data_IF_973141041813
#
_entry.id   IF_973141041813
#
_cell.length_a   1.000
_cell.length_b   1.000
_cell.length_c   1.000
_cell.angle_alpha   90.00
_cell.angle_beta   90.00
_cell.angle_gamma   90.00
#
_symmetry.space_group_name_H-M   'P 1'
#
loop_
_entity.id
_entity.type
_entity.pdbx_description
1 polymer ?
#
# COMPACT_ATOMS: atom_id res chain seq x y z
N UNK A 1 -49.47 -0.89 25.79
CA UNK A 1 -48.19 -1.57 25.69
C UNK A 1 -47.70 -1.14 24.16
N UNK A 2 -46.67 -0.55 23.99
CA UNK A 2 -47.05 0.17 22.15
C UNK A 2 -45.67 -0.75 21.93
N UNK A 3 -45.95 -0.94 21.13
CA UNK A 3 -44.88 -1.90 20.19
C UNK A 3 -44.13 -0.67 19.48
N UNK A 4 -42.87 -0.43 19.91
CA UNK A 4 -41.81 -0.06 19.24
C UNK A 4 -41.77 -0.34 18.32
N UNK A 5 -42.49 0.15 16.94
CA UNK A 5 -41.93 -0.49 15.47
C UNK A 5 -40.16 -0.10 15.30
N UNK A 6 -39.23 -1.07 15.82
CA UNK A 6 -38.10 -1.16 15.36
C UNK A 6 -38.22 -0.52 13.51
N UNK A 7 -37.68 0.63 13.87
CA UNK A 7 -37.24 1.23 12.69
C UNK A 7 -36.29 -0.13 11.40
N UNK A 8 -36.41 -0.36 10.22
CA UNK A 8 -35.44 -1.29 9.75
C UNK A 8 -34.41 -0.35 9.74
N UNK A 9 -32.90 -1.50 9.86
CA UNK A 9 -31.90 -1.09 9.56
C UNK A 9 -31.66 -0.82 8.00
N UNK A 10 -31.63 1.07 7.69
CA UNK A 10 -31.19 1.56 6.24
C UNK A 10 -30.07 1.71 5.28
N UNK A 11 -29.35 1.04 4.83
CA UNK A 11 -28.05 1.48 4.00
C UNK A 11 -28.24 1.51 2.80
N UNK A 12 -27.48 3.57 2.48
CA UNK A 12 -28.09 3.84 1.81
C UNK A 12 -26.53 4.91 1.44
N UNK A 13 -26.74 5.36 0.03
CA UNK A 13 -25.63 6.16 -0.63
C UNK A 13 -25.93 7.19 0.68
N UNK A 14 -24.47 7.92 0.97
CA UNK A 14 -24.46 9.41 1.71
C UNK A 14 -24.56 10.41 1.28
N UNK A 15 -26.11 11.18 1.55
CA UNK A 15 -26.41 12.23 0.98
C UNK A 15 -25.78 13.36 1.64
N UNK A 16 -25.13 14.71 0.36
CA UNK A 16 -24.56 15.45 0.84
C UNK A 16 -24.88 16.43 2.18
N UNK A 17 -25.66 16.36 2.72
CA UNK A 17 -26.22 16.76 4.37
C UNK A 17 -25.39 15.99 5.31
N UNK A 18 -25.22 14.36 5.31
CA UNK A 18 -24.62 13.72 6.39
C UNK A 18 -23.18 13.37 5.83
N UNK A 19 -22.70 13.75 4.97
CA UNK A 19 -21.12 13.68 4.39
C UNK A 19 -20.54 13.70 5.35
N UNK A 20 -19.81 14.81 5.71
CA UNK A 20 -19.49 15.04 7.26
C UNK A 20 -19.39 13.86 8.16
N UNK A 21 -20.74 13.98 8.44
CA UNK A 21 -20.56 12.95 9.37
C UNK A 21 -20.03 11.45 9.71
N UNK A 22 -20.35 11.03 7.80
CA UNK A 22 -20.04 9.86 7.67
C UNK A 22 -18.42 10.08 7.67
N UNK A 23 -17.80 11.15 7.29
CA UNK A 23 -16.47 11.01 7.21
C UNK A 23 -15.68 11.37 8.37
N UNK A 24 -15.97 12.00 9.45
CA UNK A 24 -15.51 11.96 10.83
C UNK A 24 -15.51 10.46 11.71
N UNK A 25 -16.94 9.64 11.33
CA UNK A 25 -16.67 7.98 11.40
C UNK A 25 -15.64 7.81 10.80
N UNK A 26 -15.61 7.62 9.52
CA UNK A 26 -14.05 6.67 9.20
C UNK A 26 -12.84 7.33 9.59
N UNK A 27 -12.78 8.87 9.89
CA UNK A 27 -11.32 8.90 10.37
C UNK A 27 -11.01 8.60 11.86
N UNK A 28 -12.38 8.49 12.48
CA UNK A 28 -12.29 7.52 14.33
C UNK A 28 -12.39 5.99 13.91
N UNK A 29 -12.68 5.82 12.80
CA UNK A 29 -12.48 3.81 12.72
C UNK A 29 -10.73 3.87 12.44
N UNK A 30 -10.13 4.39 12.34
CA UNK A 30 -8.44 4.34 11.82
C UNK A 30 -7.44 5.21 12.49
N UNK A 31 -6.34 4.14 12.95
CA UNK A 31 -5.38 4.79 13.22
C UNK A 31 -4.77 5.94 12.28
N UNK A 32 -3.54 6.94 13.37
CA UNK A 32 -3.23 7.96 13.23
C UNK A 32 -2.51 8.43 11.65
N UNK A 33 -1.52 7.20 10.90
CA UNK A 33 -0.98 7.15 10.09
C UNK A 33 -2.34 6.93 8.55
N UNK A 34 -3.04 5.74 9.13
CA UNK A 34 -4.41 5.69 8.23
C UNK A 34 -4.97 6.89 7.75
N UNK A 35 -5.22 7.73 9.00
CA UNK A 35 -6.29 8.71 9.26
C UNK A 35 -5.57 10.38 8.37
N UNK A 36 -4.22 10.42 8.69
CA UNK A 36 -3.89 11.40 7.03
C UNK A 36 -3.49 10.86 6.18
N UNK A 37 -3.80 9.27 5.47
CA UNK A 37 -3.59 8.90 4.33
C UNK A 37 -5.53 8.95 3.93
N UNK A 38 -6.42 9.02 4.69
CA UNK A 38 -7.90 9.18 4.27
C UNK A 38 -8.12 10.73 4.40
N UNK A 39 -7.45 11.83 5.11
CA UNK A 39 -6.98 13.18 4.79
C UNK A 39 -7.06 13.60 3.58
N UNK A 40 -5.94 13.03 2.83
CA UNK A 40 -5.45 13.14 2.02
C UNK A 40 -6.40 12.90 0.66
N UNK A 41 -6.87 11.86 1.10
CA UNK A 41 -8.00 11.56 -0.32
C UNK A 41 -9.23 11.73 -0.07
N UNK A 42 -9.88 12.80 0.88
CA UNK A 42 -10.70 13.14 1.36
C UNK A 42 -10.63 14.74 0.23
N UNK A 43 -9.27 15.58 0.49
CA UNK A 43 -8.65 16.33 -0.06
C UNK A 43 -8.97 16.82 -1.64
N UNK A 44 -8.00 15.27 -1.98
CA UNK A 44 -7.78 15.32 -3.54
C UNK A 44 -9.52 15.29 -3.89
N UNK A 45 -10.05 14.71 -3.19
CA UNK A 45 -11.93 14.65 -3.98
C UNK A 45 -12.46 15.74 -3.44
N UNK A 46 -12.25 16.72 -2.39
CA UNK A 46 -12.78 17.81 -2.96
C UNK A 46 -11.85 19.25 -3.27
N UNK A 47 -10.92 18.94 -4.05
CA UNK A 47 -10.84 19.26 -4.87
C UNK A 47 -10.84 19.22 -6.66
N UNK A 48 -11.67 17.90 -6.56
CA UNK A 48 -12.04 17.71 -8.23
C UNK A 48 -13.63 19.03 -8.49
N UNK A 49 -13.78 19.45 -9.47
CA UNK A 49 -14.69 19.56 -9.97
C UNK A 49 -16.09 18.99 -9.47
N UNK A 50 -16.03 17.82 -10.36
CA UNK A 50 -17.33 16.91 -10.45
C UNK A 50 -16.82 15.51 -9.51
N UNK A 51 -16.69 15.57 -8.27
CA UNK A 51 -15.96 14.77 -7.46
C UNK A 51 -17.68 14.00 -7.09
N UNK A 52 -17.61 12.67 -7.57
CA UNK A 52 -18.55 11.78 -7.06
C UNK A 52 -18.24 11.15 -5.50
N UNK A 53 -19.17 11.49 -4.98
CA UNK A 53 -19.46 10.69 -3.46
C UNK A 53 -20.34 9.52 -3.13
N UNK A 54 -20.81 8.97 -4.50
CA UNK A 54 -21.37 7.53 -4.32
C UNK A 54 -21.04 6.79 -4.00
N UNK A 55 -19.35 6.37 -4.26
CA UNK A 55 -18.83 5.22 -3.30
C UNK A 55 -18.95 5.14 -2.00
N UNK A 56 -19.66 6.49 -1.45
CA UNK A 56 -19.40 6.98 0.01
C UNK A 56 -21.52 6.46 0.71
N UNK A 57 -21.37 5.27 1.91
CA UNK A 57 -22.09 4.60 2.09
C UNK A 57 -22.79 4.80 3.88
N UNK A 58 -24.02 4.70 4.09
CA UNK A 58 -23.89 4.95 5.48
C UNK A 58 -25.46 3.50 5.68
N UNK A 59 -25.50 3.50 6.80
CA UNK A 59 -26.46 2.94 7.76
C UNK A 59 -26.97 3.84 8.31
N UNK A 60 -28.13 3.77 8.33
CA UNK A 60 -28.99 4.31 9.68
C UNK A 60 -29.88 3.88 9.94
N UNK A 61 -30.27 3.89 11.32
CA UNK A 61 -30.88 3.05 12.57
C UNK A 61 -31.82 4.47 13.22
N UNK A 62 -33.07 3.86 13.44
CA UNK A 62 -33.86 4.79 13.87
C UNK A 62 -33.33 6.77 13.75
N UNK A 63 -33.32 6.89 12.28
CA UNK A 63 -32.83 8.14 11.81
C UNK A 63 -31.31 8.56 12.32
N UNK A 64 -30.90 7.63 12.83
CA UNK A 64 -29.25 7.80 13.14
C UNK A 64 -27.90 7.72 12.26
N UNK A 65 -27.48 7.89 11.95
CA UNK A 65 -26.22 7.32 11.30
C UNK A 65 -25.26 6.43 12.31
N UNK A 66 -25.54 5.38 11.41
CA UNK A 66 -24.59 4.22 12.89
C UNK A 66 -23.61 3.76 12.11
N UNK A 67 -23.23 3.62 10.87
CA UNK A 67 -22.11 3.48 10.64
C UNK A 67 -21.67 3.68 9.09
N UNK A 68 -20.59 3.82 8.57
CA UNK A 68 -20.06 4.81 7.29
C UNK A 68 -19.21 3.50 6.72
N UNK A 69 -18.99 3.54 5.44
CA UNK A 69 -18.16 2.85 4.44
C UNK A 69 -17.99 3.67 3.49
N UNK A 70 -16.18 3.71 3.02
CA UNK A 70 -16.21 4.54 1.66
C UNK A 70 -15.43 3.57 0.64
N UNK A 71 -16.20 3.49 -0.70
CA UNK A 71 -15.01 2.84 -1.57
C UNK A 71 -14.61 4.05 -2.61
N UNK A 72 -13.15 5.19 -2.05
CA UNK A 72 -12.35 5.56 -2.59
C UNK A 72 -11.80 5.62 -4.01
N UNK A 73 -12.50 6.20 -5.14
CA UNK A 73 -11.95 5.95 -6.56
C UNK A 73 -10.32 6.08 -6.00
N UNK A 74 -9.13 5.72 -7.07
CA UNK A 74 -7.76 5.56 -7.05
C UNK A 74 -8.07 5.76 -8.65
N UNK A 75 -6.66 6.19 -9.48
CA UNK A 75 -5.94 5.73 -10.68
C UNK A 75 -6.19 4.42 -11.63
N UNK A 76 -6.28 4.51 -12.29
CA UNK A 76 -6.42 3.26 -13.24
C UNK A 76 -7.44 2.12 -12.98
N UNK A 77 -8.41 2.76 -13.03
CA UNK A 77 -9.73 1.81 -12.10
C UNK A 77 -9.53 1.12 -10.97
N UNK A 78 -9.02 1.21 -10.23
CA UNK A 78 -8.57 1.12 -8.90
C UNK A 78 -9.49 1.99 -7.55
N UNK A 79 -9.45 1.00 -6.56
CA UNK A 79 -10.87 1.60 -5.31
C UNK A 79 -9.53 1.25 -4.26
N UNK A 80 -10.09 2.31 -3.15
CA UNK A 80 -9.42 2.00 -1.77
C UNK A 80 -10.90 1.70 -0.87
N UNK A 81 -10.89 1.12 -0.02
CA UNK A 81 -11.98 0.70 0.94
C UNK A 81 -11.75 1.42 1.91
N UNK A 82 -12.61 2.00 3.27
CA UNK A 82 -12.50 2.69 4.20
C UNK A 82 -13.24 1.96 4.73
N UNK A 83 -12.82 1.07 5.76
CA UNK A 83 -13.67 0.14 6.67
C UNK A 83 -14.45 1.12 7.31
N UNK A 84 -15.87 0.89 8.11
CA UNK A 84 -16.60 1.42 8.76
C UNK A 84 -15.99 1.26 10.47
N UNK A 85 -16.46 2.41 11.67
CA UNK A 85 -16.34 1.64 13.55
C UNK A 85 -16.89 0.76 13.37
N UNK A 86 -15.97 -0.33 14.27
CA UNK A 86 -16.77 -1.38 14.95
C UNK A 86 -18.29 -0.74 15.27
N UNK A 87 -19.03 -1.71 15.21
CA UNK A 87 -20.51 -1.95 15.83
C UNK A 87 -20.24 -3.16 16.72
N UNK A 88 -20.95 -3.31 17.49
CA UNK A 88 -21.55 -4.42 18.50
C UNK A 88 -21.45 -5.24 17.68
N UNK A 89 -22.82 -4.97 16.83
CA UNK A 89 -23.68 -5.94 15.98
C UNK A 89 -22.89 -5.82 13.62
N UNK A 90 -22.27 -7.21 13.73
CA UNK A 90 -21.88 -7.39 12.54
C UNK A 90 -22.89 -7.12 11.40
N UNK A 91 -23.89 -7.03 11.64
CA UNK A 91 -24.99 -6.75 10.22
C UNK A 91 -24.72 -5.36 9.96
N UNK A 92 -24.40 -4.41 10.27
CA UNK A 92 -24.40 -3.05 9.88
C UNK A 92 -23.05 -2.83 9.19
N UNK A 93 -22.00 -3.21 9.47
CA UNK A 93 -20.53 -3.95 8.69
C UNK A 93 -20.81 -5.04 7.50
N UNK A 94 -21.79 -5.83 7.61
CA UNK A 94 -22.60 -6.80 6.55
C UNK A 94 -22.94 -6.39 5.49
N UNK A 95 -24.11 -5.20 5.88
CA UNK A 95 -24.79 -4.27 4.97
C UNK A 95 -23.83 -3.39 4.30
N UNK A 96 -22.77 -2.94 4.59
CA UNK A 96 -22.07 -1.65 3.88
C UNK A 96 -21.20 -2.62 2.89
N UNK A 97 -20.80 -3.36 3.61
CA UNK A 97 -19.83 -4.57 2.94
C UNK A 97 -20.79 -4.88 1.35
N UNK A 98 -21.81 -5.08 1.55
CA UNK A 98 -22.50 -5.55 0.71
C UNK A 98 -22.55 -4.74 -0.47
N UNK A 99 -23.07 -3.18 0.02
CA UNK A 99 -22.84 -2.12 -0.92
C UNK A 99 -21.78 -1.39 -1.69
N UNK A 100 -20.98 -1.76 -1.22
CA UNK A 100 -19.66 -1.59 -1.14
C UNK A 100 -19.52 -2.35 -2.58
N UNK A 101 -19.33 -3.93 -2.06
CA UNK A 101 -19.04 -4.34 -3.38
C UNK A 101 -19.74 -4.69 -4.47
N UNK A 102 -21.22 -4.23 -4.43
CA UNK A 102 -22.12 -4.27 -5.84
C UNK A 102 -21.51 -2.87 -6.25
N UNK A 103 -21.03 -1.67 -5.75
CA UNK A 103 -20.60 -0.75 -6.64
C UNK A 103 -19.78 -0.85 -7.17
N UNK A 104 -18.35 -1.63 -6.32
CA UNK A 104 -17.26 -1.66 -7.23
C UNK A 104 -17.68 -2.54 -8.50
N UNK A 105 -18.54 -3.58 -8.55
CA UNK A 105 -19.07 -4.88 -9.99
C UNK A 105 -19.55 -3.63 -10.29
N UNK A 106 -20.35 -2.74 -10.37
CA UNK A 106 -21.09 -1.55 -11.27
C UNK A 106 -20.26 -0.58 -12.03
N UNK A 107 -19.19 -0.30 -11.01
CA UNK A 107 -18.25 0.69 -11.72
C UNK A 107 -16.79 0.12 -12.37
N UNK A 108 -16.56 -0.81 -12.78
CA UNK A 108 -15.70 -1.96 -13.33
C UNK A 108 -14.51 -1.30 -12.70
N UNK A 109 -14.59 -1.62 -11.20
CA UNK A 109 -13.41 -1.33 -10.51
C UNK A 109 -12.72 -2.32 -10.98
N UNK A 110 -11.05 -2.62 -11.32
CA UNK A 110 -10.33 -3.58 -11.47
C UNK A 110 -9.69 -4.52 -9.91
N UNK A 111 -9.47 -3.48 -9.24
CA UNK A 111 -9.24 -3.98 -8.00
C UNK A 111 -9.56 -3.10 -6.64
N UNK A 112 -10.30 -3.28 -5.89
CA UNK A 112 -10.45 -2.74 -4.43
C UNK A 112 -10.20 -2.82 -3.11
N UNK A 113 -9.01 -2.32 -2.70
CA UNK A 113 -8.36 -3.00 -2.04
C UNK A 113 -8.48 -1.69 -0.61
N UNK A 114 -7.73 -2.91 0.71
CA UNK A 114 -7.56 -2.19 2.02
C UNK A 114 -6.69 -3.09 2.48
N UNK A 115 -6.00 -2.07 3.89
CA UNK A 115 -4.71 -2.67 4.18
C UNK A 115 -5.70 -2.97 5.71
N UNK A 116 -5.56 -3.81 6.40
CA UNK A 116 -5.91 -4.47 7.82
C UNK A 116 -5.14 -4.51 8.86
N UNK A 117 -4.95 -3.80 9.80
CA UNK A 117 -3.99 -3.84 10.73
C UNK A 117 -4.26 -4.76 11.62
N UNK A 118 -3.35 -5.22 12.14
CA UNK A 118 -3.75 -6.15 13.50
C UNK A 118 -4.95 -5.69 14.46
N UNK A 119 -5.00 -4.55 14.75
CA UNK A 119 -5.98 -4.16 15.49
C UNK A 119 -7.16 -3.25 14.82
N UNK A 120 -7.58 -3.77 14.02
CA UNK A 120 -8.45 -3.07 12.70
C UNK A 120 -9.83 -4.18 13.52
N UNK A 121 -10.62 -3.08 13.50
CA UNK A 121 -12.28 -3.53 13.99
C UNK A 121 -13.19 -4.90 13.79
N UNK A 122 -12.92 -4.52 12.63
CA UNK A 122 -13.32 -5.78 11.17
C UNK A 122 -12.71 -6.94 11.49
N UNK A 123 -13.01 -7.70 11.13
CA UNK A 123 -13.00 -9.40 11.27
C UNK A 123 -12.45 -9.97 9.98
N UNK A 124 -11.06 -10.56 9.97
CA UNK A 124 -10.49 -11.11 8.69
C UNK A 124 -11.90 -12.21 8.02
N UNK A 125 -12.48 -12.84 9.06
CA UNK A 125 -13.12 -13.67 8.68
C UNK A 125 -14.64 -13.02 7.88
N UNK A 126 -15.13 -12.23 8.02
CA UNK A 126 -16.23 -10.84 7.91
C UNK A 126 -16.02 -10.79 6.38
N UNK A 127 -14.34 -10.17 6.36
CA UNK A 127 -14.10 -9.78 4.92
C UNK A 127 -14.25 -10.70 4.09
N UNK A 128 -13.97 -11.99 4.05
CA UNK A 128 -13.53 -13.39 3.40
C UNK A 128 -14.91 -13.98 3.07
N UNK A 129 -16.04 -13.60 4.48
CA UNK A 129 -17.45 -13.86 4.33
C UNK A 129 -18.18 -13.31 2.69
N UNK A 130 -17.43 -11.98 2.58
CA UNK A 130 -18.02 -10.91 1.76
C UNK A 130 -16.91 -10.89 0.43
N UNK A 131 -16.09 -12.26 0.25
CA UNK A 131 -15.97 -12.27 -0.91
C UNK A 131 -14.38 -11.77 -1.27
N UNK A 132 -13.84 -10.81 -0.22
CA UNK A 132 -12.55 -10.24 -0.28
C UNK A 132 -11.43 -11.32 0.17
N UNK A 133 -10.23 -10.89 -0.85
CA UNK A 133 -9.32 -12.35 -0.79
C UNK A 133 -8.04 -11.54 -0.37
N UNK A 134 -7.55 -12.61 0.40
CA UNK A 134 -6.10 -11.77 1.42
C UNK A 134 -4.96 -12.57 0.48
N UNK A 135 -4.75 -10.70 -0.23
CA UNK A 135 -3.17 -10.56 -1.20
C UNK A 135 -2.24 -10.66 -0.50
N UNK A 136 -1.72 -10.37 0.56
CA UNK A 136 -0.54 -10.25 1.02
C UNK A 136 -0.04 -10.00 2.69
N UNK A 137 0.80 -10.21 2.98
CA UNK A 137 0.79 -10.36 4.51
C UNK A 137 2.37 -9.42 4.42
N UNK A 138 2.16 -7.95 4.66
CA UNK A 138 3.60 -7.08 4.98
C UNK A 138 3.80 -7.24 6.14
N UNK A 139 5.09 -6.91 6.53
CA UNK A 139 5.89 -6.95 7.75
C UNK A 139 6.20 -5.83 7.58
N UNK A 140 6.20 -4.94 8.40
CA UNK A 140 6.97 -3.56 8.41
C UNK A 140 7.82 -3.46 9.37
N UNK A 141 9.17 -3.29 9.22
CA UNK A 141 10.41 -3.14 10.25
C UNK A 141 11.13 -2.05 9.79
N UNK A 142 11.87 -1.71 11.03
CA UNK A 142 12.16 -0.84 11.22
C UNK A 142 13.65 -0.84 11.73
N UNK A 143 15.37 -0.85 10.97
CA UNK A 143 16.17 -0.76 11.23
C UNK A 143 17.15 0.66 11.50
N UNK A 144 18.35 1.06 12.27
CA UNK A 144 18.91 1.93 12.44
C UNK A 144 20.22 2.22 11.12
N UNK A 145 20.71 3.27 10.70
CA UNK A 145 21.19 3.30 9.39
C UNK A 145 22.23 3.55 9.54
N UNK A 146 22.99 3.30 10.81
CA UNK A 146 24.60 2.85 11.56
C UNK A 146 24.71 1.91 11.64
N UNK A 147 24.03 0.56 11.03
CA UNK A 147 24.32 -0.50 11.44
C UNK A 147 24.89 -1.02 9.80
N UNK A 148 25.85 -1.73 10.23
CA UNK A 148 26.57 -2.40 9.11
C UNK A 148 26.82 -4.50 8.96
N UNK A 149 26.32 -4.71 7.80
CA UNK A 149 26.41 -6.52 7.99
C UNK A 149 27.65 -6.53 7.27
N UNK A 150 28.29 -7.26 8.37
CA UNK A 150 30.00 -8.53 8.07
C UNK A 150 30.04 -8.74 6.54
N UNK A 151 30.86 -8.55 6.44
CA UNK A 151 31.14 -8.78 4.52
C UNK A 151 32.41 -9.61 4.74
N UNK A 152 32.47 -10.60 3.86
CA UNK A 152 33.64 -11.49 3.76
C UNK A 152 34.88 -10.85 2.88
N UNK A 153 33.93 -10.20 1.86
CA UNK A 153 34.92 -9.36 0.41
C UNK A 153 33.79 -8.22 0.24
N UNK A 154 35.01 -6.92 -0.17
CA UNK A 154 34.54 -5.76 -0.81
C UNK A 154 33.69 -6.14 -2.10
N UNK A 155 32.42 -6.05 -1.94
CA UNK A 155 31.49 -6.16 -3.40
C UNK A 155 31.41 -4.46 -4.11
N UNK A 156 32.19 -4.06 -5.31
CA UNK A 156 32.06 -2.91 -4.89
C UNK A 156 30.60 -2.55 -5.97
N UNK A 157 30.04 -1.92 -5.86
CA UNK A 157 28.21 -1.56 -6.07
C UNK A 157 28.45 0.13 -6.58
N UNK A 158 28.17 0.13 -7.65
CA UNK A 158 28.12 1.49 -8.62
C UNK A 158 26.37 1.89 -8.70
N UNK A 159 26.07 2.90 -8.15
CA UNK A 159 24.72 3.77 -7.88
C UNK A 159 24.85 4.26 -9.01
N UNK A 160 24.36 4.42 -10.09
CA UNK A 160 23.79 5.47 -11.18
C UNK A 160 22.38 5.92 -10.84
N UNK A 161 21.69 7.17 -10.84
CA UNK A 161 20.91 7.72 -10.97
C UNK A 161 19.47 6.78 -12.13
N UNK A 162 18.45 6.26 -11.33
CA UNK A 162 17.62 5.35 -12.32
C UNK A 162 17.20 6.78 -13.26
N UNK A 163 17.13 7.95 -13.07
CA UNK A 163 16.63 8.58 -14.18
C UNK A 163 17.27 8.68 -15.42
N UNK A 164 18.90 8.61 -15.27
CA UNK A 164 19.80 8.48 -16.08
C UNK A 164 19.53 7.15 -17.69
N UNK A 165 18.51 6.50 -17.05
CA UNK A 165 18.17 4.94 -18.01
C UNK A 165 17.06 5.76 -18.30
N UNK A 166 16.65 5.17 -19.84
CA UNK A 166 15.30 5.43 -21.11
C UNK A 166 14.01 4.97 -19.83
N UNK A 167 13.37 5.50 -19.93
CA UNK A 167 11.92 4.89 -19.49
C UNK A 167 11.67 3.37 -20.04
N UNK A 168 12.28 2.85 -20.87
CA UNK A 168 12.16 1.34 -21.74
C UNK A 168 13.35 0.69 -20.43
N UNK A 169 14.46 1.49 -20.41
CA UNK A 169 15.41 0.54 -19.68
C UNK A 169 15.09 0.34 -18.44
N UNK A 170 14.06 1.76 -17.06
CA UNK A 170 13.66 1.34 -16.36
C UNK A 170 12.62 0.89 -16.09
N UNK A 171 11.63 0.43 -16.80
CA UNK A 171 10.81 -0.47 -17.21
C UNK A 171 11.62 -1.54 -17.30
N UNK A 172 12.36 -2.01 -17.92
CA UNK A 172 13.17 -3.53 -18.28
C UNK A 172 13.51 -4.17 -16.84
N UNK A 173 14.52 -3.04 -16.70
CA UNK A 173 14.72 -3.27 -15.31
C UNK A 173 14.05 -3.67 -14.10
N UNK A 174 13.27 -2.90 -14.20
CA UNK A 174 11.82 -3.24 -12.81
C UNK A 174 11.13 -4.87 -13.58
N UNK A 175 11.12 -4.99 -14.27
CA UNK A 175 10.49 -5.85 -14.64
C UNK A 175 11.49 -7.45 -14.68
N UNK A 176 12.93 -7.38 -15.02
CA UNK A 176 13.24 -8.54 -14.62
C UNK A 176 14.16 -8.12 -13.23
N UNK A 177 13.65 -7.15 -12.52
CA UNK A 177 14.20 -7.65 -11.16
C UNK A 177 12.87 -7.81 -10.55
N UNK A 178 11.80 -8.01 -10.83
CA UNK A 178 10.24 -8.54 -10.73
C UNK A 178 10.19 -9.88 -10.80
N UNK A 179 11.01 -10.40 -11.83
CA UNK A 179 11.08 -12.01 -12.15
C UNK A 179 11.52 -12.78 -11.18
N UNK A 180 10.53 -13.95 -10.75
CA UNK A 180 10.83 -15.14 -9.79
C UNK A 180 10.97 -13.89 -8.52
N UNK A 181 10.66 -13.04 -7.93
CA UNK A 181 10.44 -11.99 -7.27
C UNK A 181 9.31 -12.60 -6.21
N UNK A 182 10.16 -12.94 -4.37
CA UNK A 182 8.99 -13.83 -3.59
C UNK A 182 8.12 -12.73 -3.16
N UNK A 183 8.29 -11.45 -2.97
CA UNK A 183 7.73 -10.22 -2.77
C UNK A 183 5.97 -9.70 -3.47
N UNK A 184 5.38 -9.84 -3.23
CA UNK A 184 3.60 -9.12 -3.01
C UNK A 184 3.54 -9.68 -4.78
N UNK A 185 3.37 -11.42 -4.77
CA UNK A 185 3.44 -11.63 -6.17
C UNK A 185 1.82 -11.50 -6.66
N UNK A 186 1.16 -11.52 -5.80
CA UNK A 186 -0.70 -11.21 -6.04
C UNK A 186 -0.83 -9.33 -6.81
N UNK A 187 -0.13 -8.43 -5.85
CA UNK A 187 0.07 -7.60 -7.11
C UNK A 187 0.51 -7.42 -8.15
N UNK A 188 1.87 -7.65 -8.29
CA UNK A 188 2.50 -8.03 -9.82
C UNK A 188 1.87 -8.27 -10.94
N UNK A 189 0.95 -9.33 -10.70
CA UNK A 189 -0.03 -10.33 -11.24
C UNK A 189 -1.08 -9.10 -11.80
N UNK A 190 -1.45 -8.10 -10.89
CA UNK A 190 -2.52 -7.53 -11.14
C UNK A 190 -2.19 -6.40 -11.54
N UNK A 191 -0.92 -5.90 -11.96
CA UNK A 191 -0.09 -4.36 -11.80
C UNK A 191 0.88 -5.22 -13.07
N UNK A 192 0.53 -3.94 -14.20
CA UNK A 192 2.10 -3.80 -15.31
C UNK A 192 3.31 -3.12 -14.50
N UNK A 193 4.08 -3.25 -15.20
CA UNK A 193 5.52 -2.34 -14.40
C UNK A 193 5.77 -1.19 -14.37
N UNK A 194 4.59 -0.93 -15.89
CA UNK A 194 4.50 0.99 -15.94
C UNK A 194 3.62 1.24 -14.54
N UNK A 195 2.36 0.19 -14.15
CA UNK A 195 1.43 1.10 -13.53
C UNK A 195 2.28 0.94 -11.87
N UNK A 196 3.26 0.01 -11.69
CA UNK A 196 4.19 -0.35 -10.34
C UNK A 196 4.91 1.38 -10.49
N UNK A 197 5.67 1.41 -11.28
CA UNK A 197 6.68 2.55 -11.93
C UNK A 197 5.93 3.62 -11.31
N UNK A 198 4.80 3.90 -12.05
CA UNK A 198 4.04 5.22 -11.85
C UNK A 198 3.56 5.19 -10.62
N UNK A 199 3.47 4.18 -9.83
CA UNK A 199 2.64 4.39 -8.54
C UNK A 199 3.66 4.73 -7.10
N UNK A 200 4.95 4.44 -7.72
CA UNK A 200 6.11 4.84 -6.71
C UNK A 200 6.39 6.39 -6.97
N UNK A 201 6.34 7.05 -8.33
CA UNK A 201 6.26 8.45 -8.52
C UNK A 201 4.97 9.20 -7.85
N UNK A 202 4.00 8.69 -7.78
CA UNK A 202 3.02 9.33 -7.44
C UNK A 202 2.93 9.72 -5.63
N UNK A 203 3.92 8.49 -5.05
CA UNK A 203 3.82 8.36 -3.40
C UNK A 203 4.59 9.45 -3.10
N UNK A 204 5.81 10.24 -3.70
CA UNK A 204 6.62 11.25 -3.39
C UNK A 204 7.25 11.98 -4.39
N UNK A 205 7.21 13.35 -5.19
CA UNK A 205 7.97 13.73 -6.22
C UNK A 205 9.28 14.08 -5.61
N UNK A 206 9.75 14.22 -4.64
CA UNK A 206 10.92 13.86 -4.49
C UNK A 206 12.16 12.84 -4.23
N UNK A 207 11.25 11.81 -4.15
CA UNK A 207 11.71 10.36 -3.84
C UNK A 207 12.78 9.78 -5.24
N UNK A 208 12.47 10.01 -6.19
CA UNK A 208 12.99 9.65 -7.88
C UNK A 208 14.61 10.12 -7.24
N UNK A 209 15.02 11.61 -6.65
CA UNK A 209 16.77 11.81 -6.48
C UNK A 209 17.38 11.01 -6.05
N UNK A 210 16.80 9.74 -4.81
CA UNK A 210 17.39 8.84 -4.35
C UNK A 210 16.99 7.34 -4.80
N UNK A 211 16.97 7.46 -6.22
CA UNK A 211 16.29 6.24 -6.81
C UNK A 211 17.89 6.30 -7.79
N UNK A 212 18.35 4.76 -7.76
CA UNK A 212 19.30 4.29 -8.69
C UNK A 212 19.00 2.62 -9.07
N UNK A 213 19.56 2.82 -10.54
CA UNK A 213 20.13 1.39 -11.18
C UNK A 213 21.47 1.20 -10.32
N UNK A 214 21.41 -0.34 -10.10
CA UNK A 214 22.88 -0.99 -9.18
C UNK A 214 23.49 -1.50 -10.16
N UNK A 215 24.69 -1.27 -10.64
CA UNK A 215 25.78 -1.76 -11.14
C UNK A 215 26.72 -2.74 -9.89
N UNK A 216 27.57 -3.67 -11.17
CA UNK A 216 28.61 -4.39 -10.42
C UNK A 216 28.91 -4.77 -11.82
N UNK A 217 30.50 -4.76 -11.57
CA UNK A 217 31.35 -5.24 -12.95
C UNK A 217 30.53 -4.09 -13.79
N UNK A 218 30.51 -4.56 -15.04
CA UNK A 218 30.13 -4.34 -16.16
C UNK A 218 28.88 -4.74 -16.39
N UNK A 219 27.69 -4.78 -15.12
CA UNK A 219 26.54 -4.80 -15.67
C UNK A 219 25.55 -4.39 -14.68
N UNK A 220 24.51 -3.77 -15.29
CA UNK A 220 23.33 -3.23 -13.88
C UNK A 220 22.44 -4.58 -13.33
N UNK A 221 22.94 -4.57 -12.32
CA UNK A 221 22.43 -6.19 -11.58
C UNK A 221 21.00 -5.78 -10.82
N UNK A 222 20.53 -4.91 -10.71
CA UNK A 222 19.40 -4.27 -9.31
C UNK A 222 19.19 -3.03 -9.36
N UNK A 223 18.08 -2.79 -9.18
CA UNK A 223 17.61 -1.30 -8.78
C UNK A 223 17.29 -1.40 -6.71
N UNK A 224 17.23 -0.13 -6.44
CA UNK A 224 17.28 0.49 -5.22
C UNK A 224 16.49 1.51 -5.23
N UNK A 225 15.56 1.65 -4.52
CA UNK A 225 14.45 3.26 -4.62
C UNK A 225 14.19 3.06 -3.34
N UNK A 226 14.51 4.55 -2.53
CA UNK A 226 14.79 5.49 -1.34
C UNK A 226 13.84 6.29 -1.37
N UNK A 227 13.17 6.75 -0.33
CA UNK A 227 12.12 8.06 -0.10
C UNK A 227 12.41 8.42 1.24
N UNK A 228 12.90 9.88 1.00
CA UNK A 228 13.20 10.51 2.29
C UNK A 228 11.47 10.52 2.89
N UNK A 229 11.37 10.74 4.30
CA UNK A 229 10.21 10.96 4.90
C UNK A 229 10.63 11.90 6.00
N UNK A 230 10.87 13.14 5.54
CA UNK A 230 11.36 14.37 7.11
C UNK A 230 10.47 14.58 7.82
N UNK A 231 8.94 14.51 8.09
CA UNK A 231 8.31 14.68 8.81
C UNK A 231 8.09 13.49 9.59
N UNK A 232 8.52 12.21 9.68
CA UNK A 232 8.53 11.32 10.43
C UNK A 232 10.22 10.93 11.02
N UNK A 233 10.99 11.83 10.49
CA UNK A 233 12.37 11.70 10.58
C UNK A 233 12.94 10.27 10.32
N UNK A 234 12.82 9.80 9.36
CA UNK A 234 13.03 8.19 8.58
C UNK A 234 12.98 8.69 7.12
N UNK A 235 13.83 7.62 6.66
CA UNK A 235 13.97 7.37 5.24
C UNK A 235 13.24 5.77 4.98
N UNK A 236 12.49 6.13 3.62
CA UNK A 236 11.39 4.50 3.59
C UNK A 236 12.46 3.67 2.14
N UNK A 237 12.87 2.72 2.58
CA UNK A 237 12.96 1.46 1.90
C UNK A 237 12.13 0.79 0.89
N UNK A 238 11.78 1.34 -0.26
CA UNK A 238 10.29 1.39 -1.18
C UNK A 238 10.63 0.49 -1.99
N UNK A 239 11.91 -0.02 -2.43
CA UNK A 239 12.18 -1.01 -3.50
C UNK A 239 13.64 -1.32 -3.10
N UNK A 240 14.30 -2.56 -2.86
CA UNK A 240 15.46 -3.02 -3.05
C UNK A 240 15.68 -4.52 -3.66
N UNK A 241 16.16 -4.66 -5.07
CA UNK A 241 15.99 -5.74 -5.86
C UNK A 241 17.19 -5.97 -6.91
N UNK A 242 17.37 -7.49 -7.25
CA UNK A 242 18.60 -8.10 -7.92
C UNK A 242 17.96 -8.82 -9.33
N UNK A 243 18.53 -8.55 -10.18
CA UNK A 243 17.81 -9.68 -11.49
C UNK A 243 18.31 -11.21 -10.90
N UNK A 244 17.99 -12.35 -11.60
CA UNK A 244 17.89 -13.31 -11.03
C UNK A 244 19.00 -14.31 -10.94
N UNK A 245 19.59 -13.66 -11.96
CA UNK A 245 21.41 -14.35 -12.21
C UNK A 245 22.07 -13.61 -11.29
N UNK A 246 22.02 -12.35 -10.70
CA UNK A 246 22.76 -12.43 -9.33
C UNK A 246 22.44 -12.63 -8.19
N UNK A 247 21.37 -12.74 -7.82
CA UNK A 247 20.75 -13.43 -6.38
C UNK A 247 21.78 -14.23 -5.82
N UNK A 248 21.98 -14.05 -4.28
CA UNK A 248 22.63 -15.18 -3.36
C UNK A 248 23.98 -15.09 -3.67
N UNK A 249 24.76 -14.39 -4.17
CA UNK A 249 26.11 -14.31 -4.73
C UNK A 249 26.31 -13.07 -3.51
N UNK A 250 25.33 -12.45 -1.95
CA UNK A 250 26.21 -12.00 -1.38
C UNK A 250 25.60 -10.42 -1.84
N UNK A 251 25.64 -9.69 -3.00
CA UNK A 251 25.20 -8.77 -3.39
C UNK A 251 24.20 -7.35 -2.65
N UNK A 252 23.10 -8.50 -2.50
CA UNK A 252 21.89 -8.20 -1.77
C UNK A 252 22.75 -7.36 -0.23
N UNK A 253 23.59 -8.04 0.58
CA UNK A 253 24.07 -6.94 1.79
C UNK A 253 25.06 -6.31 1.23
N UNK A 254 25.44 -5.82 0.31
CA UNK A 254 26.63 -5.35 -0.25
C UNK A 254 25.52 -3.89 -0.59
N UNK A 255 24.23 -4.34 -1.09
CA UNK A 255 22.83 -3.09 -1.58
C UNK A 255 22.65 -2.60 0.03
N UNK A 256 22.23 -3.37 0.91
CA UNK A 256 21.77 -2.92 2.32
C UNK A 256 22.32 -2.12 2.68
N UNK A 257 24.15 -2.40 3.05
CA UNK A 257 25.10 -1.88 3.59
C UNK A 257 25.10 -0.11 2.70
N UNK A 258 24.37 -0.45 1.52
CA UNK A 258 24.42 1.00 0.87
C UNK A 258 23.88 1.90 1.06
N UNK A 259 22.47 1.20 0.62
CA UNK A 259 21.08 2.11 1.36
C UNK A 259 21.34 2.64 2.49
N UNK A 260 21.74 1.94 3.44
CA UNK A 260 22.09 2.53 5.11
C UNK A 260 23.32 3.41 5.09
N UNK A 261 24.15 3.29 4.24
CA UNK A 261 24.85 4.60 4.20
C UNK A 261 25.00 5.68 3.71
N UNK A 262 23.85 5.22 2.77
CA UNK A 262 22.60 7.19 2.27
C UNK A 262 22.32 7.44 3.32
N UNK A 263 21.65 6.45 3.85
CA UNK A 263 20.29 7.19 5.36
C UNK A 263 21.31 7.99 6.06
N UNK A 264 22.68 7.39 6.44
CA UNK A 264 23.15 7.46 7.52
C UNK A 264 24.39 8.92 6.70
N UNK A 265 24.66 9.29 5.91
CA UNK A 265 25.38 10.39 5.55
C UNK A 265 24.17 11.70 4.82
N UNK A 266 23.03 11.40 4.59
CA UNK A 266 21.60 12.35 4.82
C UNK A 266 21.24 12.64 6.40
N UNK A 267 22.12 12.44 7.38
CA UNK A 267 21.69 12.49 8.81
C UNK A 267 20.75 11.66 9.79
N UNK A 268 20.02 10.82 8.79
CA UNK A 268 19.10 9.95 9.28
C UNK A 268 18.90 8.66 9.83
N UNK A 269 18.89 8.91 11.12
CA UNK A 269 18.81 7.33 11.93
C UNK A 269 18.39 6.24 11.59
N UNK A 270 17.10 6.53 11.52
CA UNK A 270 15.66 5.33 10.91
C UNK A 270 15.49 5.03 9.23
N UNK A 271 15.61 3.83 9.18
CA UNK A 271 14.97 3.41 7.83
C UNK A 271 14.28 2.48 8.06
N UNK A 272 12.98 2.64 7.50
CA UNK A 272 12.02 1.62 7.39
C UNK A 272 11.77 0.95 6.34
N UNK A 273 11.15 -0.23 6.15
CA UNK A 273 10.75 -1.34 5.16
C UNK A 273 9.55 -1.69 4.86
N UNK A 274 8.91 -2.16 3.55
CA UNK A 274 7.99 -3.45 4.26
C UNK A 274 8.03 -4.66 3.11
N UNK A 275 8.20 -5.64 3.58
CA UNK A 275 8.23 -7.05 3.23
C UNK A 275 6.99 -8.04 3.19
N UNK A 276 7.19 -9.07 2.07
CA UNK A 276 5.90 -9.83 2.14
C UNK A 276 6.50 -10.87 3.12
N UNK A 277 5.31 -11.75 4.06
CA UNK A 277 5.74 -12.15 5.21
C UNK A 277 6.06 -13.91 4.32
N UNK A 278 6.07 -14.06 3.18
CA UNK A 278 6.36 -14.92 2.10
C UNK A 278 7.77 -15.07 1.73
N UNK A 279 8.48 -13.34 1.70
CA UNK A 279 9.82 -13.79 1.44
C UNK A 279 10.93 -13.81 2.58
N UNK A 280 10.81 -15.16 2.77
CA UNK A 280 11.80 -15.17 3.69
C UNK A 280 13.26 -14.55 3.41
N UNK A 281 13.87 -15.05 2.10
CA UNK A 281 15.38 -14.48 2.04
C UNK A 281 16.11 -12.81 2.79
N UNK A 282 14.93 -12.38 2.13
CA UNK A 282 14.87 -10.74 2.55
C UNK A 282 14.70 -10.78 3.81
N UNK A 283 13.83 -11.34 4.46
CA UNK A 283 13.06 -11.15 6.03
C UNK A 283 14.90 -11.41 6.44
N UNK A 284 15.27 -12.54 6.42
CA UNK A 284 16.67 -13.09 6.85
C UNK A 284 17.70 -12.01 6.89
N UNK A 285 17.50 -11.27 6.01
CA UNK A 285 18.90 -10.21 5.05
C UNK A 285 18.35 -9.12 6.26
N UNK A 286 17.10 -8.66 6.48
CA UNK A 286 16.81 -7.07 7.22
C UNK A 286 17.38 -7.72 8.34
N UNK A 287 16.57 -9.11 9.43
CA UNK A 287 17.03 -9.66 10.09
C UNK A 287 18.37 -9.37 11.02
N UNK A 288 18.91 -9.95 10.13
CA UNK A 288 20.92 -9.90 10.00
C UNK A 288 21.20 -8.77 10.11
N UNK A 289 20.70 -7.73 9.37
CA UNK A 289 21.08 -6.01 9.93
C UNK A 289 20.66 -5.54 10.77
N UNK A 290 19.71 -5.90 11.51
CA UNK A 290 19.07 -5.73 12.92
C UNK A 290 18.07 -4.50 13.06
N UNK A 291 17.26 -5.43 11.84
CA UNK A 291 15.69 -4.72 11.60
C UNK A 291 14.79 -5.15 12.47
N UNK A 292 14.11 -4.88 13.00
CA UNK A 292 13.05 -5.49 13.44
C UNK A 292 11.29 -4.66 13.50
N UNK A 293 10.58 -5.86 13.70
CA UNK A 293 9.06 -5.32 13.70
C UNK A 293 8.68 -5.02 14.16
N UNK A 294 7.76 -4.08 13.56
CA UNK A 294 7.07 -2.76 14.70
C UNK A 294 5.07 -3.04 14.14
N UNK A 295 5.21 -3.38 12.94
CA UNK A 295 3.98 -3.62 12.60
C UNK A 295 3.81 -4.82 11.39
N UNK A 296 2.49 -5.10 11.35
CA UNK A 296 2.22 -5.82 10.28
C UNK A 296 0.53 -5.69 9.73
N UNK A 297 0.57 -5.80 8.69
CA UNK A 297 -1.03 -5.32 7.64
C UNK A 297 -1.35 -6.35 6.61
N UNK A 298 -2.27 -6.56 6.57
CA UNK A 298 -2.67 -7.58 5.92
C UNK A 298 -3.44 -6.62 4.60
N UNK A 299 -3.04 -7.37 3.06
CA UNK A 299 -3.61 -6.64 2.47
C UNK A 299 -5.12 -7.80 1.94
N UNK A 300 -6.19 -7.04 1.76
CA UNK A 300 -7.47 -7.88 0.92
C UNK A 300 -7.96 -7.05 0.07
N UNK A 301 -8.42 -7.78 -0.94
CA UNK A 301 -8.80 -7.22 -1.98
C UNK A 301 -10.41 -7.84 -2.94
N UNK A 302 -11.04 -6.87 -3.26
CA UNK A 302 -12.03 -7.33 -4.17
C UNK A 302 -11.30 -7.45 -5.73
N UNK A 303 -11.38 -8.13 -6.07
CA UNK A 303 -11.04 -8.16 -7.82
C UNK A 303 -12.08 -8.21 -8.50
N UNK A 304 -12.21 -6.83 -8.98
CA UNK A 304 -13.25 -6.64 -10.20
C UNK A 304 -13.28 -6.96 -11.84
N UNK A 305 -13.99 -6.82 -12.28
CA UNK A 305 -14.08 -7.61 -14.18
C UNK A 305 -13.31 -6.04 -14.71
N UNK A 306 -12.87 -5.03 -14.17
CA UNK A 306 -12.41 -3.81 -14.64
C UNK A 306 -11.15 -4.44 -16.13
N UNK A 307 -11.20 -4.38 -17.06
CA UNK A 307 -10.24 -4.38 -17.98
C UNK A 307 -8.77 -3.52 -17.98
N UNK A 308 -7.53 -4.17 -18.24
CA UNK A 308 -6.69 -2.55 -18.25
C UNK A 308 -7.18 -1.59 -18.99
N UNK A 309 -7.18 -0.76 -18.41
CA UNK A 309 -7.37 0.52 -19.57
C UNK A 309 -5.48 0.80 -20.11
N UNK A 310 -5.21 0.41 -21.41
CA UNK A 310 -4.65 0.68 -22.45
C UNK A 310 -4.14 2.45 -22.13
N UNK A 311 -3.22 2.82 -21.19
CA UNK A 311 -2.21 4.04 -21.12
C UNK A 311 -2.11 4.54 -22.33
N UNK A 312 -2.47 5.48 -23.08
CA UNK A 312 -2.17 6.25 -23.96
C UNK A 312 -0.90 6.09 -24.39
N UNK A 313 -0.01 6.08 -25.46
CA UNK A 313 1.58 6.03 -25.90
C UNK A 313 2.35 7.81 -25.35
#
# INVERSE_FOLDING_TARGET
>A
MTYAQEMPLQTVQCPPSRRREALLQLAAAHDPEQQAALSAGIKAMYNQPDAQWDGLWITIEAGQLVSAIWVQPLPLNMAQLWLPLPSEQDVHTSALLRAANAWVKNHNIRLCHLELSPQAPVSEALLLQHGMQRLVCLQYLTGNSGYRLAMNEALPLSLQPLCALSMAEQLSLLAAVGQDSLDSRPLRDLLSVEELLNGFYQQDTQAPQHWYAVGYRDAVVGVLLLAPRPALDRWELMLMGLTPDWRGKGLGRALLNKALGLAQQAGVQKVVLAVDDVNVPAKRLYQQAGFIRYTQQRLFAWKGSGEREDLPP
#
